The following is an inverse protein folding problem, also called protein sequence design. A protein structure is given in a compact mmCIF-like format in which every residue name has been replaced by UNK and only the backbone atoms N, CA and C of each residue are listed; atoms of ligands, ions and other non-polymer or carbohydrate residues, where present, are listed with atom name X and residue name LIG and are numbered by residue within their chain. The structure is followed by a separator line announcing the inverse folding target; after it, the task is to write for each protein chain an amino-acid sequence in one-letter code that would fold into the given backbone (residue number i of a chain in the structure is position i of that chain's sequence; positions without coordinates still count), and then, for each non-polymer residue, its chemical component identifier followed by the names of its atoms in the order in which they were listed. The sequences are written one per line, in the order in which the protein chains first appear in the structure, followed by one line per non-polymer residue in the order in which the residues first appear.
data_IF_655036370288
#
_entry.id   IF_655036370288
#
_cell.length_a   1.000
_cell.length_b   1.000
_cell.length_c   1.000
_cell.angle_alpha   90.00
_cell.angle_beta   90.00
_cell.angle_gamma   90.00
#
_symmetry.space_group_name_H-M   'P 1'
#
loop_
_entity.id
_entity.type
_entity.pdbx_description
1 polymer ?
#
# COMPACT_ATOMS: atom_id res chain seq x y z
N UNK A 1 -10.84 -12.49 3.95
CA UNK A 1 -11.33 -10.83 4.01
C UNK A 1 -12.07 -10.84 5.59
N UNK A 2 -12.94 -11.65 5.50
CA UNK A 2 -13.82 -11.63 6.88
C UNK A 2 -13.02 -11.92 8.01
N UNK A 3 -12.56 -13.18 7.68
CA UNK A 3 -11.34 -13.87 8.98
C UNK A 3 -10.13 -13.03 9.21
N UNK A 4 -9.65 -12.18 8.52
CA UNK A 4 -8.24 -11.08 8.43
C UNK A 4 -8.57 -9.98 9.16
N UNK A 5 -10.30 -9.23 9.04
CA UNK A 5 -10.72 -8.20 10.00
C UNK A 5 -11.44 -8.85 11.10
N UNK A 6 -11.93 -9.92 11.42
CA UNK A 6 -12.20 -10.27 13.13
C UNK A 6 -11.09 -10.60 13.87
N UNK A 7 -9.73 -11.02 12.97
CA UNK A 7 -8.09 -11.36 13.78
C UNK A 7 -7.33 -9.65 13.91
N UNK A 8 -7.75 -8.64 12.95
CA UNK A 8 -7.31 -7.72 13.25
C UNK A 8 -7.80 -6.55 14.49
N UNK A 9 -9.01 -7.26 14.86
CA UNK A 9 -10.05 -6.32 15.79
C UNK A 9 -9.34 -6.89 17.23
N UNK A 10 -8.50 -6.44 18.18
CA UNK A 10 -8.13 -6.78 19.32
C UNK A 10 -9.43 -6.84 20.33
N UNK A 11 -10.17 -6.24 20.36
CA UNK A 11 -11.20 -6.60 21.12
C UNK A 11 -11.79 -8.22 20.78
N UNK A 12 -12.05 -8.17 19.57
CA UNK A 12 -12.97 -9.88 19.28
C UNK A 12 -11.60 -10.76 19.46
N UNK A 13 -10.41 -10.84 19.13
CA UNK A 13 -9.79 -11.70 19.44
C UNK A 13 -9.39 -11.64 20.90
N UNK A 14 -9.36 -10.61 21.65
CA UNK A 14 -9.26 -11.23 23.43
C UNK A 14 -10.12 -11.76 23.84
N UNK A 15 -12.19 -11.29 22.99
CA UNK A 15 -12.96 -12.16 23.46
C UNK A 15 -12.77 -13.65 23.18
N UNK A 16 -12.29 -14.04 21.83
CA UNK A 16 -12.07 -15.21 21.64
C UNK A 16 -11.25 -16.37 22.64
N UNK A 17 -9.89 -15.75 22.68
CA UNK A 17 -9.45 -16.21 23.67
C UNK A 17 -9.60 -16.00 25.10
N UNK A 18 -10.61 -15.40 25.60
CA UNK A 18 -10.97 -15.06 27.20
C UNK A 18 -12.25 -16.62 27.14
N UNK A 19 -12.78 -16.42 25.53
CA UNK A 19 -14.11 -18.22 25.72
C UNK A 19 -12.69 -19.25 25.70
N UNK A 20 -11.42 -19.41 25.24
CA UNK A 20 -10.97 -20.64 25.15
C UNK A 20 -10.41 -21.07 26.25
N UNK A 21 -9.83 -19.94 27.37
CA UNK A 21 -9.26 -20.24 28.65
C UNK A 21 -10.70 -20.70 29.52
N UNK A 22 -11.59 -19.36 29.54
CA UNK A 22 -13.00 -20.28 30.47
C UNK A 22 -13.40 -21.50 29.66
N UNK A 23 -13.49 -21.90 28.70
CA UNK A 23 -14.19 -23.35 28.59
C UNK A 23 -12.95 -24.84 28.67
N UNK A 24 -11.73 -24.35 28.63
CA UNK A 24 -10.31 -25.33 28.62
C UNK A 24 -10.74 -25.48 30.26
N UNK A 25 -10.51 -24.23 30.73
CA UNK A 25 -10.26 -24.43 32.83
C UNK A 25 -11.80 -24.85 33.04
N UNK A 26 -12.96 -24.33 32.67
CA UNK A 26 -13.98 -24.92 33.30
C UNK A 26 -14.09 -26.74 32.80
N UNK A 27 -13.80 -26.99 31.65
CA UNK A 27 -13.62 -28.57 31.21
C UNK A 27 -12.73 -29.46 32.37
N UNK A 28 -11.36 -29.19 32.05
CA UNK A 28 -10.81 -29.75 33.25
C UNK A 28 -11.02 -29.65 34.53
N UNK A 29 -11.58 -28.48 35.64
CA UNK A 29 -12.27 -28.69 36.38
C UNK A 29 -13.58 -29.52 36.85
N UNK A 30 -14.17 -29.41 35.98
CA UNK A 30 -15.24 -30.14 36.10
C UNK A 30 -15.05 -32.06 35.73
N UNK A 31 -14.38 -32.05 35.24
CA UNK A 31 -13.94 -33.81 34.77
C UNK A 31 -12.27 -33.67 35.57
N UNK A 32 -11.92 -33.68 36.54
CA UNK A 32 -10.69 -33.83 37.24
C UNK A 32 -10.36 -35.69 36.36
N UNK A 33 -9.27 -35.77 36.07
CA UNK A 33 -9.21 -37.67 35.75
C UNK A 33 -10.14 -38.15 34.55
N UNK A 34 -11.08 -36.72 33.78
CA UNK A 34 -12.15 -37.39 32.67
C UNK A 34 -13.05 -38.70 32.72
N UNK A 35 -13.40 -38.79 34.21
CA UNK A 35 -14.47 -40.00 34.59
C UNK A 35 -15.50 -39.41 34.81
N UNK A 36 -15.95 -38.81 35.84
CA UNK A 36 -17.19 -38.07 36.36
C UNK A 36 -17.32 -36.77 36.53
N UNK A 37 -18.45 -36.48 36.69
CA UNK A 37 -18.36 -34.78 36.65
C UNK A 37 -18.14 -34.71 38.31
N UNK A 38 -17.39 -33.21 38.25
CA UNK A 38 -17.43 -33.38 39.89
C UNK A 38 -18.77 -32.72 40.65
N UNK A 39 -19.16 -33.68 41.86
CA UNK A 39 -20.25 -32.94 42.71
C UNK A 39 -20.03 -31.60 43.62
N UNK A 40 -18.60 -31.36 43.85
CA UNK A 40 -18.68 -29.81 44.65
C UNK A 40 -19.81 -29.24 44.25
N UNK A 41 -20.22 -27.98 44.87
CA UNK A 41 -20.95 -26.99 44.66
C UNK A 41 -20.16 -25.73 44.47
N UNK A 42 -19.05 -25.87 44.60
CA UNK A 42 -18.16 -24.62 44.88
C UNK A 42 -17.08 -24.79 43.29
N UNK A 43 -16.88 -25.75 42.92
CA UNK A 43 -16.32 -26.06 41.69
C UNK A 43 -17.54 -25.51 40.56
N UNK A 44 -18.65 -26.01 40.89
CA UNK A 44 -19.71 -24.99 39.80
C UNK A 44 -19.91 -24.15 39.88
N UNK A 45 -19.75 -23.34 41.12
CA UNK A 45 -19.83 -21.63 41.28
C UNK A 45 -18.75 -21.42 40.75
N UNK A 46 -18.23 -21.99 40.66
CA UNK A 46 -16.62 -21.38 39.55
C UNK A 46 -16.37 -21.35 38.46
N UNK A 47 -17.00 -22.18 37.68
CA UNK A 47 -17.04 -22.32 36.51
C UNK A 47 -18.37 -21.03 35.98
N UNK A 48 -19.25 -20.99 36.61
CA UNK A 48 -20.30 -19.91 36.20
C UNK A 48 -19.35 -18.60 36.57
N UNK A 49 -18.19 -18.74 37.49
CA UNK A 49 -18.04 -16.94 37.35
C UNK A 49 -17.05 -16.92 36.22
N UNK A 50 -16.02 -18.22 35.87
CA UNK A 50 -15.46 -18.04 34.40
C UNK A 50 -16.59 -17.43 33.31
N UNK A 51 -17.28 -18.22 33.03
CA UNK A 51 -18.48 -17.61 32.21
C UNK A 51 -19.06 -16.23 32.04
N UNK A 52 -19.33 -16.30 33.34
CA UNK A 52 -19.48 -14.38 33.85
C UNK A 52 -18.81 -13.32 33.08
N UNK A 53 -17.30 -14.01 33.90
CA UNK A 53 -15.94 -13.34 33.00
C UNK A 53 -16.03 -12.86 31.71
N UNK A 54 -16.05 -13.90 30.87
CA UNK A 54 -16.06 -13.50 29.63
C UNK A 54 -17.28 -13.06 28.91
N UNK A 55 -18.63 -12.75 29.83
CA UNK A 55 -19.67 -12.36 29.45
C UNK A 55 -19.77 -10.58 29.54
N UNK A 56 -18.83 -10.41 30.66
CA UNK A 56 -19.22 -8.96 31.23
C UNK A 56 -17.56 -8.45 29.67
N UNK A 57 -17.20 -8.85 29.05
CA UNK A 57 -15.94 -8.60 28.31
C UNK A 57 -16.99 -7.67 26.66
N UNK A 58 -18.16 -8.49 26.71
CA UNK A 58 -18.73 -7.96 25.81
C UNK A 58 -19.63 -6.73 26.32
N UNK A 59 -19.61 -6.31 27.70
CA UNK A 59 -20.38 -4.98 27.47
C UNK A 59 -19.21 -3.85 27.92
N UNK A 60 -18.16 -4.25 28.25
CA UNK A 60 -16.71 -3.17 28.02
C UNK A 60 -16.75 -2.86 26.29
N UNK A 61 -17.18 -1.06 26.64
CA UNK A 61 -16.58 -0.41 25.41
C UNK A 61 -15.34 -0.76 24.73
N UNK A 62 -15.15 -0.70 23.22
CA UNK A 62 -14.07 -0.93 22.60
C UNK A 62 -12.68 -0.48 23.11
N UNK A 63 -12.88 1.22 23.57
CA UNK A 63 -11.45 1.84 23.86
C UNK A 63 -10.91 1.59 24.84
N UNK A 64 -11.56 0.41 26.15
CA UNK A 64 -10.79 -0.25 26.94
C UNK A 64 -9.96 -1.13 26.62
N UNK A 65 -10.37 -2.12 25.42
CA UNK A 65 -9.23 -2.48 24.77
C UNK A 65 -8.13 -2.27 25.11
N UNK A 66 -7.99 -1.24 24.17
CA UNK A 66 -6.38 -0.06 23.30
C UNK A 66 -5.84 0.58 24.57
N UNK A 67 -6.67 0.26 25.95
CA UNK A 67 -5.59 1.18 27.41
C UNK A 67 -4.92 0.20 27.57
N UNK A 68 -3.73 1.01 28.34
CA UNK A 68 -2.62 0.02 28.80
C UNK A 68 -2.35 -0.95 29.83
N UNK A 69 -3.44 -0.51 30.64
CA UNK A 69 -4.09 -1.39 31.83
C UNK A 69 -4.67 -2.71 31.59
N UNK A 70 -5.29 -2.76 30.61
CA UNK A 70 -6.22 -3.58 30.37
C UNK A 70 -5.91 -4.98 30.58
N UNK A 71 -4.83 -5.30 29.58
CA UNK A 71 -4.09 -6.64 29.67
C UNK A 71 -4.22 -7.02 30.33
N UNK A 72 -2.69 -5.80 31.32
CA UNK A 72 -2.39 -6.66 32.51
C UNK A 72 -3.76 -6.53 33.77
N UNK A 73 -5.02 -6.35 33.74
CA UNK A 73 -5.78 -5.86 34.72
C UNK A 73 -6.86 -7.08 34.62
N UNK A 74 -6.52 -7.36 33.18
CA UNK A 74 -7.40 -8.98 32.78
C UNK A 74 -6.17 -10.28 32.87
N UNK A 75 -5.20 -10.41 32.44
CA UNK A 75 -4.04 -11.03 33.15
C UNK A 75 -3.79 -11.21 34.44
N UNK A 76 -3.87 -10.31 35.36
CA UNK A 76 -4.11 -10.71 36.98
C UNK A 76 -5.59 -11.05 37.48
N UNK A 77 -6.51 -10.94 37.05
CA UNK A 77 -8.19 -11.54 36.94
C UNK A 77 -8.10 -13.03 36.60
N UNK A 78 -7.05 -13.43 35.66
CA UNK A 78 -7.31 -15.15 35.30
C UNK A 78 -6.26 -15.62 36.18
N UNK A 79 -5.02 -15.17 36.20
CA UNK A 79 -4.26 -15.60 36.95
C UNK A 79 -4.66 -16.24 38.30
N UNK A 80 -5.54 -14.95 38.96
CA UNK A 80 -6.18 -15.27 40.35
C UNK A 80 -6.88 -16.39 39.96
N UNK A 81 -8.04 -16.48 39.02
CA UNK A 81 -9.09 -17.35 39.14
C UNK A 81 -8.44 -18.92 39.19
N UNK A 82 -8.00 -18.65 37.91
CA UNK A 82 -7.12 -20.35 37.84
C UNK A 82 -6.09 -20.46 38.86
N UNK A 83 -5.88 -19.96 39.34
CA UNK A 83 -5.06 -20.19 41.01
C UNK A 83 -6.15 -20.56 42.00
N UNK A 84 -7.49 -20.52 41.91
CA UNK A 84 -8.38 -20.37 43.06
C UNK A 84 -8.95 -22.17 42.38
N UNK A 85 -9.15 -21.98 41.09
CA UNK A 85 -9.34 -23.30 40.30
C UNK A 85 -8.75 -24.36 40.83
N UNK A 86 -6.88 -23.96 40.89
CA UNK A 86 -5.89 -24.94 41.12
C UNK A 86 -6.18 -25.47 42.69
N UNK A 87 -6.07 -24.43 43.34
CA UNK A 87 -6.44 -24.48 44.85
C UNK A 87 -7.35 -25.43 45.49
N UNK A 88 -8.39 -25.12 44.98
CA UNK A 88 -9.94 -26.34 45.09
C UNK A 88 -9.68 -27.79 44.52
N UNK A 89 -8.82 -27.48 43.64
CA UNK A 89 -9.26 -29.04 42.62
C UNK A 89 -7.86 -30.00 43.83
N UNK A 90 -7.11 -29.49 44.48
CA UNK A 90 -6.39 -30.66 45.21
C UNK A 90 -5.22 -31.37 44.26
N UNK A 91 -5.63 -31.67 43.09
CA UNK A 91 -4.68 -32.49 42.05
C UNK A 91 -4.42 -31.54 40.93
N UNK A 92 -2.93 -31.25 41.04
CA UNK A 92 -2.56 -30.58 40.22
C UNK A 92 -2.06 -30.86 38.78
N UNK A 93 -3.13 -31.07 38.30
CA UNK A 93 -3.10 -31.54 36.94
C UNK A 93 -1.86 -30.49 36.17
N UNK A 94 -1.20 -31.49 34.57
CA UNK A 94 0.05 -30.78 34.23
C UNK A 94 -1.26 -30.02 33.45
N UNK A 95 -2.45 -30.60 33.23
CA UNK A 95 -3.44 -29.66 31.98
C UNK A 95 -3.71 -28.17 32.64
N UNK A 96 -4.13 -28.47 33.81
CA UNK A 96 -4.36 -26.92 34.14
C UNK A 96 -3.13 -26.19 34.01
N UNK A 97 -2.05 -26.06 34.35
CA UNK A 97 -0.83 -25.27 34.34
C UNK A 97 -0.34 -25.04 33.10
N UNK A 98 -0.78 -25.91 31.99
CA UNK A 98 -0.52 -25.43 30.86
C UNK A 98 -1.55 -23.76 30.46
N UNK A 99 -3.03 -23.52 31.07
CA UNK A 99 -4.01 -22.56 30.91
C UNK A 99 -3.18 -21.27 31.20
N UNK A 100 -1.94 -21.01 32.00
CA UNK A 100 -0.65 -19.93 32.12
C UNK A 100 -0.75 -19.81 30.95
N UNK A 101 0.17 -20.73 29.76
CA UNK A 101 0.74 -20.12 28.70
C UNK A 101 -0.42 -19.65 27.81
N UNK A 102 -1.69 -20.02 27.96
CA UNK A 102 -2.91 -19.01 27.09
C UNK A 102 -3.03 -17.12 27.71
N UNK A 103 -2.79 -17.34 29.40
CA UNK A 103 -3.04 -16.06 30.25
C UNK A 103 -2.05 -15.67 29.61
N UNK A 104 -0.42 -16.00 29.22
CA UNK A 104 0.34 -15.32 28.76
C UNK A 104 0.41 -14.81 27.54
N UNK A 105 -0.14 -15.83 26.64
CA UNK A 105 -0.11 -15.50 24.96
C UNK A 105 -1.32 -14.16 25.36
N UNK A 106 -2.23 -14.55 25.99
CA UNK A 106 -3.49 -12.94 26.19
C UNK A 106 -2.53 -11.67 26.57
N UNK A 107 -2.04 -11.50 27.39
CA UNK A 107 -0.61 -10.93 27.93
C UNK A 107 0.12 -10.33 27.14
N UNK A 108 0.66 -11.45 25.89
CA UNK A 108 1.57 -10.79 25.01
C UNK A 108 1.00 -9.75 24.00
N UNK A 109 -0.52 -9.64 23.51
CA UNK A 109 -1.16 -9.20 22.78
C UNK A 109 -1.22 -7.63 23.15
N UNK A 110 -0.31 -6.83 22.36
CA UNK A 110 0.25 -4.97 22.60
C UNK A 110 0.97 -4.89 23.71
N UNK A 111 2.05 -5.78 24.30
CA UNK A 111 2.67 -5.58 25.50
C UNK A 111 4.15 -5.70 25.00
N UNK A 112 4.75 -4.87 25.87
CA UNK A 112 6.45 -4.72 25.68
C UNK A 112 6.82 -6.29 26.39
N UNK A 113 7.94 -6.91 25.98
CA UNK A 113 8.76 -7.86 26.19
C UNK A 113 8.88 -8.20 27.68
N UNK A 114 9.08 -6.72 28.43
CA UNK A 114 9.26 -6.64 29.96
C UNK A 114 7.93 -6.81 30.66
N UNK A 115 6.73 -6.65 30.11
CA UNK A 115 5.50 -6.83 30.97
C UNK A 115 5.45 -8.51 31.34
N UNK A 116 5.64 -8.88 29.98
CA UNK A 116 5.24 -10.29 29.87
C UNK A 116 5.89 -11.08 30.57
N UNK A 117 7.53 -10.71 30.47
CA UNK A 117 8.67 -11.73 31.86
C UNK A 117 7.77 -11.23 33.23
N UNK A 118 7.60 -9.94 33.89
CA UNK A 118 6.95 -9.68 35.02
C UNK A 118 5.57 -10.54 35.04
N UNK A 119 5.10 -10.76 34.47
CA UNK A 119 3.98 -11.66 34.34
C UNK A 119 4.28 -13.00 34.78
N UNK A 120 4.95 -13.07 33.88
CA UNK A 120 5.79 -15.09 33.81
C UNK A 120 6.27 -14.78 35.62
N UNK A 121 6.76 -13.85 35.60
CA UNK A 121 7.66 -14.16 37.52
C UNK A 121 6.21 -13.88 38.31
N UNK A 122 5.15 -13.33 38.37
CA UNK A 122 4.47 -13.20 39.44
C UNK A 122 3.75 -14.25 39.31
N UNK A 123 3.10 -14.98 38.09
CA UNK A 123 2.19 -16.40 37.87
C UNK A 123 3.29 -17.56 38.29
N UNK A 124 4.74 -17.65 37.99
CA UNK A 124 5.88 -18.26 38.49
C UNK A 124 5.47 -18.68 40.22
N UNK A 125 5.83 -17.27 40.91
CA UNK A 125 5.61 -17.19 42.43
C UNK A 125 4.79 -17.77 43.17
N UNK A 126 3.15 -17.19 42.43
CA UNK A 126 1.70 -17.15 42.66
C UNK A 126 1.77 -18.80 42.69
N UNK A 127 2.36 -19.78 41.60
CA UNK A 127 2.07 -21.18 41.02
C UNK A 127 2.98 -22.06 42.17
N UNK A 128 4.08 -21.86 42.80
CA UNK A 128 4.79 -22.06 43.29
C UNK A 128 4.56 -21.72 45.14
N UNK A 129 3.70 -20.47 45.51
CA UNK A 129 3.20 -20.30 46.67
C UNK A 129 1.76 -21.48 47.05
N UNK A 130 1.34 -22.08 45.62
CA UNK A 130 -0.01 -22.50 46.03
C UNK A 130 0.49 -23.92 45.99
N UNK A 131 1.64 -24.75 45.85
CA UNK A 131 2.40 -26.03 45.62
C UNK A 131 3.08 -25.99 47.15
N UNK A 132 2.71 -24.90 48.04
CA UNK A 132 3.28 -25.24 49.67
C UNK A 132 2.21 -25.52 50.54
N UNK A 133 2.08 -26.85 50.75
CA UNK A 133 0.68 -27.60 51.59
C UNK A 133 1.66 -27.85 53.06
N UNK A 134 0.84 -27.06 53.97
CA UNK A 134 1.05 -27.00 55.63
C UNK A 134 1.85 -27.59 56.17
N UNK A 135 3.55 -27.30 56.06
CA UNK A 135 4.19 -27.63 56.99
C UNK A 135 5.49 -28.72 55.62
N UNK A 136 5.66 -28.18 54.60
CA UNK A 136 6.80 -28.36 53.88
C UNK A 136 7.88 -27.70 53.75
N UNK A 137 8.84 -27.60 53.97
CA UNK A 137 9.73 -26.78 53.41
C UNK A 137 9.67 -26.36 52.17
N UNK A 138 10.57 -25.26 51.71
CA UNK A 138 10.65 -24.61 50.17
C UNK A 138 11.78 -25.39 49.58
N UNK A 139 12.49 -26.41 50.25
CA UNK A 139 13.74 -26.93 49.62
C UNK A 139 13.64 -28.27 49.02
N UNK A 140 12.22 -28.86 49.29
CA UNK A 140 11.95 -29.93 48.06
C UNK A 140 10.60 -30.29 47.47
N UNK A 141 11.05 -29.15 46.59
CA UNK A 141 9.81 -29.08 45.83
C UNK A 141 10.86 -30.16 44.57
N UNK A 142 9.72 -30.73 44.25
CA UNK A 142 9.96 -31.85 42.61
C UNK A 142 10.29 -31.71 41.81
N UNK A 143 11.58 -32.45 40.78
CA UNK A 143 11.56 -31.96 39.44
C UNK A 143 10.80 -31.60 38.59
N UNK A 144 9.72 -32.03 38.76
CA UNK A 144 8.47 -31.44 37.77
C UNK A 144 8.04 -30.00 38.04
N UNK A 145 7.99 -29.04 39.43
CA UNK A 145 8.09 -28.09 39.22
C UNK A 145 9.23 -27.31 38.69
N UNK A 146 10.25 -27.55 38.92
CA UNK A 146 11.46 -27.33 38.12
C UNK A 146 11.41 -26.53 36.65
N UNK A 147 10.97 -28.02 35.88
CA UNK A 147 10.87 -28.31 34.79
C UNK A 147 9.61 -27.31 34.28
N UNK A 148 8.23 -27.14 34.89
CA UNK A 148 6.93 -26.17 34.38
C UNK A 148 7.61 -24.56 34.49
N UNK A 149 7.98 -23.91 35.80
CA UNK A 149 8.40 -22.82 35.65
C UNK A 149 10.23 -22.78 34.17
N UNK A 150 10.56 -23.52 34.32
CA UNK A 150 11.74 -22.89 33.30
C UNK A 150 11.20 -23.10 32.16
N UNK A 151 9.48 -23.86 31.42
CA UNK A 151 9.21 -23.92 30.32
C UNK A 151 8.17 -22.73 30.54
N UNK A 152 7.95 -22.26 31.52
CA UNK A 152 6.85 -21.01 31.28
C UNK A 152 7.76 -19.92 31.09
N UNK A 153 9.33 -19.60 31.69
CA UNK A 153 10.05 -18.90 31.51
C UNK A 153 10.47 -18.60 29.90
N UNK A 154 10.86 -20.15 29.54
CA UNK A 154 11.20 -20.22 27.93
C UNK A 154 10.08 -19.78 27.21
N UNK A 155 9.16 -19.93 27.37
CA UNK A 155 8.01 -19.62 26.51
C UNK A 155 7.52 -18.30 26.58
N UNK A 156 8.01 -17.75 27.90
CA UNK A 156 7.21 -16.21 28.10
C UNK A 156 8.30 -15.23 27.29
N UNK A 157 9.82 -15.88 27.01
CA UNK A 157 10.86 -15.56 26.66
C UNK A 157 10.53 -15.26 24.95
N UNK A 158 10.03 -16.21 24.16
CA UNK A 158 9.61 -16.47 23.04
C UNK A 158 8.32 -15.54 22.63
N UNK A 159 7.14 -15.59 23.16
CA UNK A 159 6.35 -14.92 23.09
C UNK A 159 6.83 -13.07 23.20
N UNK A 160 7.03 -12.80 24.44
CA UNK A 160 7.78 -11.41 24.63
C UNK A 160 8.61 -10.91 23.26
N UNK A 161 9.23 -11.66 22.68
CA UNK A 161 10.37 -11.50 21.82
C UNK A 161 9.88 -11.11 20.02
N UNK A 162 8.61 -12.12 19.93
CA UNK A 162 7.55 -12.42 18.85
C UNK A 162 6.82 -11.19 18.90
N UNK A 163 6.36 -10.72 20.23
CA UNK A 163 5.14 -9.87 20.12
C UNK A 163 6.01 -8.30 20.25
N UNK A 164 7.03 -8.20 20.52
CA UNK A 164 7.87 -7.29 20.51
C UNK A 164 8.36 -7.35 18.74
N UNK A 165 9.05 -8.19 18.37
CA UNK A 165 9.00 -8.09 16.93
C UNK A 165 8.34 -7.78 15.96
N UNK A 166 7.31 -8.70 16.02
CA UNK A 166 5.95 -7.90 15.55
C UNK A 166 5.44 -6.33 15.28
N UNK A 167 5.53 -5.77 16.81
CA UNK A 167 5.47 -4.22 17.25
C UNK A 167 6.52 -3.59 16.72
N UNK A 168 7.40 -3.60 16.50
CA UNK A 168 8.68 -3.06 15.62
C UNK A 168 8.60 -2.81 14.25
N UNK A 169 7.87 -4.19 13.56
CA UNK A 169 7.53 -3.96 12.02
C UNK A 169 6.31 -2.91 11.63
N UNK A 170 5.40 -3.54 12.60
CA UNK A 170 4.18 -2.46 12.58
C UNK A 170 4.55 -1.21 12.57
N UNK A 171 5.13 -0.61 13.40
CA UNK A 171 5.66 0.60 13.67
C UNK A 171 6.29 0.98 12.78
N UNK A 172 7.35 0.42 11.57
CA UNK A 172 8.03 0.68 11.00
C UNK A 172 7.17 1.00 9.61
N UNK A 173 6.48 -0.16 9.17
CA UNK A 173 5.51 0.01 8.05
C UNK A 173 4.79 1.12 8.83
N UNK A 174 3.94 1.60 9.84
CA UNK A 174 3.31 3.06 9.74
C UNK A 174 4.15 4.51 9.35
N UNK A 175 5.55 3.93 10.21
CA UNK A 175 6.29 5.31 9.60
C UNK A 175 6.72 5.59 8.33
N UNK A 176 6.93 4.48 7.92
CA UNK A 176 7.03 4.29 6.23
C UNK A 176 5.96 5.14 5.44
N UNK A 177 4.80 4.34 5.49
CA UNK A 177 3.59 4.81 5.25
C UNK A 177 3.65 6.94 5.75
N UNK A 178 3.54 6.55 6.69
CA UNK A 178 3.56 8.24 7.26
C UNK A 178 4.51 9.36 6.32
N UNK A 179 5.65 8.72 5.95
CA UNK A 179 6.94 9.42 5.57
C UNK A 179 6.47 10.03 3.91
N UNK A 180 5.83 8.67 3.32
CA UNK A 180 5.33 8.79 1.95
C UNK A 180 4.26 9.75 1.53
N UNK A 181 3.04 10.01 2.62
CA UNK A 181 2.12 10.23 2.90
C UNK A 181 2.68 11.81 2.78
N UNK A 182 3.40 12.51 3.52
CA UNK A 182 4.10 13.99 3.95
C UNK A 182 5.15 14.09 2.91
N UNK A 183 6.04 13.10 2.15
CA UNK A 183 6.34 13.62 0.68
C UNK A 183 5.75 13.99 -0.48
N UNK A 184 4.26 12.83 -0.56
CA UNK A 184 3.89 13.36 -1.79
C UNK A 184 3.00 15.10 -1.38
N UNK A 185 2.34 15.38 -0.46
CA UNK A 185 1.51 16.28 0.07
C UNK A 185 2.54 17.10 -0.17
N UNK A 186 3.72 17.33 0.27
CA UNK A 186 4.64 18.62 0.47
C UNK A 186 5.00 18.92 -1.43
N UNK A 187 5.35 17.63 -2.09
CA UNK A 187 5.05 17.55 -3.61
C UNK A 187 4.47 18.54 -4.09
N UNK A 188 2.77 17.99 -3.71
CA UNK A 188 1.77 18.62 -4.30
C UNK A 188 1.50 19.70 -4.00
N UNK A 189 2.00 20.44 -2.70
CA UNK A 189 1.74 21.50 -2.62
C UNK A 189 2.71 22.11 -3.21
N UNK A 190 4.07 22.12 -3.18
CA UNK A 190 4.76 22.86 -3.87
C UNK A 190 4.64 23.01 -5.62
N UNK A 191 4.14 22.41 -5.98
CA UNK A 191 3.75 22.04 -7.50
C UNK A 191 2.63 23.00 -7.88
N UNK A 192 1.48 23.24 -6.69
CA UNK A 192 0.62 24.33 -6.86
C UNK A 192 1.49 25.84 -6.49
N UNK A 193 2.30 25.62 -5.86
CA UNK A 193 3.06 27.22 -5.30
C UNK A 193 3.68 27.68 -6.92
N UNK A 194 4.07 26.25 -7.48
CA UNK A 194 5.00 27.12 -8.41
C UNK A 194 4.27 27.09 -9.67
N UNK A 195 2.70 26.53 -9.99
CA UNK A 195 1.95 26.77 -11.18
C UNK A 195 1.32 28.06 -11.17
N UNK A 196 0.74 28.61 -9.99
CA UNK A 196 0.21 29.93 -9.69
C UNK A 196 1.11 30.80 -10.46
N UNK A 197 2.05 31.25 -9.77
CA UNK A 197 2.70 32.61 -10.38
C UNK A 197 3.54 31.95 -11.80
N UNK A 198 3.47 30.94 -12.56
CA UNK A 198 4.11 30.82 -14.19
C UNK A 198 2.74 30.90 -14.54
N UNK A 199 1.23 30.66 -14.30
CA UNK A 199 0.07 30.79 -14.77
C UNK A 199 -0.43 32.32 -15.04
N UNK A 200 0.31 33.62 -13.80
CA UNK A 200 -0.17 34.31 -14.20
C UNK A 200 1.30 34.93 -15.32
N UNK A 201 2.43 34.78 -14.79
CA UNK A 201 3.24 34.93 -16.25
C UNK A 201 3.30 34.95 -17.51
N UNK A 202 2.28 33.42 -18.04
CA UNK A 202 1.86 33.10 -19.16
C UNK A 202 0.87 33.83 -19.62
N UNK A 203 -0.67 34.42 -18.85
CA UNK A 203 -1.22 35.45 -18.79
C UNK A 203 -1.07 36.67 -19.53
N UNK A 204 -0.03 37.01 -18.81
CA UNK A 204 0.90 38.78 -18.93
C UNK A 204 1.57 38.60 -20.36
N UNK A 205 2.66 37.35 -20.74
CA UNK A 205 3.13 37.26 -21.54
C UNK A 205 1.95 37.04 -22.83
N UNK A 206 0.61 35.98 -22.80
CA UNK A 206 -0.18 36.15 -23.91
C UNK A 206 -1.19 37.48 -24.41
N UNK A 207 -1.45 37.96 -23.09
CA UNK A 207 -1.89 39.34 -23.39
C UNK A 207 -0.86 40.32 -24.35
N UNK A 208 0.48 40.37 -23.86
CA UNK A 208 1.33 41.84 -24.34
C UNK A 208 1.91 40.92 -25.73
N UNK A 209 1.48 39.14 -26.65
CA UNK A 209 1.58 38.69 -27.69
C UNK A 209 0.52 39.32 -28.55
N UNK A 210 -0.85 39.59 -27.83
CA UNK A 210 -1.62 40.27 -28.53
C UNK A 210 -1.55 41.16 -28.74
N UNK A 211 -1.10 42.77 -27.95
CA UNK A 211 -0.82 44.17 -28.26
C UNK A 211 0.29 44.26 -29.13
N UNK A 212 1.29 43.48 -29.29
CA UNK A 212 2.22 43.66 -29.76
C UNK A 212 2.29 42.98 -31.77
N UNK A 213 2.40 44.23 -32.53
CA UNK A 213 2.54 43.78 -34.08
C UNK A 213 3.48 42.96 -34.51
N UNK A 214 2.94 42.10 -34.94
CA UNK A 214 4.12 40.87 -36.42
C UNK A 214 5.02 41.46 -36.62
N UNK A 215 6.44 41.49 -36.41
CA UNK A 215 7.52 41.71 -37.07
C UNK A 215 8.53 42.75 -35.78
N UNK A 216 7.80 43.05 -34.60
CA UNK A 216 8.76 44.19 -33.45
C UNK A 216 9.37 42.89 -32.79
N UNK A 217 10.64 43.26 -32.34
CA UNK A 217 11.65 42.23 -31.89
C UNK A 217 11.13 42.14 -29.97
N UNK A 218 10.26 42.87 -29.53
CA UNK A 218 9.83 42.36 -28.01
C UNK A 218 9.00 41.11 -28.46
N UNK A 219 8.15 41.08 -29.31
CA UNK A 219 7.34 39.89 -29.64
C UNK A 219 8.14 38.66 -29.69
N UNK A 220 8.99 38.49 -29.97
CA UNK A 220 10.15 37.54 -29.89
C UNK A 220 10.65 37.20 -28.19
N UNK A 221 10.59 38.28 -27.05
CA UNK A 221 11.07 38.24 -25.77
C UNK A 221 9.53 37.76 -25.27
N UNK A 222 8.31 37.82 -25.40
CA UNK A 222 7.33 37.55 -24.52
C UNK A 222 6.79 36.26 -25.37
N UNK A 223 7.50 35.46 -26.11
CA UNK A 223 7.43 34.50 -26.97
C UNK A 223 8.73 33.86 -26.33
N UNK A 224 9.39 33.62 -25.90
CA UNK A 224 10.18 33.19 -25.03
C UNK A 224 9.79 32.72 -23.57
N UNK A 225 9.53 34.08 -22.98
CA UNK A 225 8.77 34.10 -21.48
C UNK A 225 7.51 32.90 -21.50
N UNK A 226 6.96 33.20 -22.25
CA UNK A 226 5.97 32.49 -22.08
C UNK A 226 5.76 31.14 -22.47
N UNK A 227 6.90 30.74 -23.42
CA UNK A 227 7.34 29.02 -23.91
C UNK A 227 8.06 28.55 -22.74
N UNK A 228 9.01 29.22 -21.46
CA UNK A 228 9.55 29.03 -20.90
C UNK A 228 8.98 28.92 -19.63
N UNK A 229 7.89 29.81 -19.43
CA UNK A 229 6.59 29.20 -18.08
C UNK A 229 5.51 28.16 -18.43
N UNK A 230 5.66 27.89 -19.66
CA UNK A 230 4.92 26.73 -19.89
C UNK A 230 5.84 25.42 -19.89
N UNK A 231 7.01 25.25 -20.22
CA UNK A 231 7.85 24.54 -19.88
C UNK A 231 8.14 23.95 -18.64
N UNK A 232 8.12 24.86 -17.44
CA UNK A 232 8.62 24.93 -16.26
C UNK A 232 7.12 24.07 -15.87
N UNK A 233 5.74 24.63 -16.30
CA UNK A 233 4.28 24.25 -15.91
C UNK A 233 4.53 22.88 -15.88
N UNK A 234 4.76 22.22 -17.28
CA UNK A 234 5.01 20.85 -17.54
C UNK A 234 5.39 20.20 -17.06
N UNK A 235 7.01 20.92 -16.68
CA UNK A 235 8.16 19.70 -16.05
C UNK A 235 7.87 19.57 -14.27
N UNK A 236 6.99 20.65 -13.81
CA UNK A 236 6.36 20.17 -12.40
C UNK A 236 5.36 19.48 -12.45
N UNK A 237 4.33 19.77 -13.29
CA UNK A 237 3.53 18.67 -13.50
C UNK A 237 3.63 17.00 -14.13
N UNK A 238 4.42 17.24 -14.77
CA UNK A 238 4.87 15.74 -14.75
C UNK A 238 6.13 15.08 -13.99
N UNK A 239 6.49 15.85 -13.09
CA UNK A 239 7.38 15.28 -11.52
C UNK A 239 6.38 14.93 -10.42
N UNK A 240 5.50 15.71 -10.21
CA UNK A 240 4.17 15.41 -9.70
C UNK A 240 3.72 13.83 -10.04
N UNK A 241 3.34 13.61 -11.34
CA UNK A 241 2.59 12.40 -11.81
C UNK A 241 3.80 11.27 -11.84
N UNK A 242 5.46 11.65 -11.98
CA UNK A 242 6.02 10.57 -11.59
C UNK A 242 6.20 10.07 -10.43
N UNK A 243 6.13 10.94 -9.73
CA UNK A 243 6.12 10.95 -8.05
C UNK A 243 4.90 10.25 -7.31
N UNK A 244 3.21 10.31 -8.13
CA UNK A 244 2.41 9.80 -7.97
C UNK A 244 2.55 8.36 -8.39
N UNK A 245 2.71 7.72 -9.24
CA UNK A 245 3.20 6.63 -10.26
C UNK A 245 4.19 5.87 -9.21
N UNK A 246 5.32 6.20 -8.58
CA UNK A 246 6.09 5.49 -7.77
C UNK A 246 5.11 5.34 -6.32
N UNK A 247 4.68 5.77 -5.90
CA UNK A 247 3.37 5.32 -5.17
C UNK A 247 2.21 4.67 -4.98
N UNK A 248 2.56 3.96 -6.59
CA UNK A 248 1.03 3.23 -6.93
C UNK A 248 -0.23 3.44 -6.72
N UNK A 249 -0.18 4.94 -6.22
CA UNK A 249 -1.37 5.65 -5.86
C UNK A 249 -2.18 6.43 -7.08
N UNK A 250 -1.98 6.10 -8.26
CA UNK A 250 -2.30 6.37 -9.52
C UNK A 250 -3.99 6.02 -9.53
N UNK A 251 -5.02 6.62 -8.68
CA UNK A 251 -6.55 6.32 -9.09
C UNK A 251 -6.39 6.08 -10.70
N UNK A 252 -7.05 4.91 -11.24
CA UNK A 252 -7.89 4.87 -12.29
C UNK A 252 -9.64 5.07 -12.54
N UNK A 253 -10.01 6.11 -12.60
CA UNK A 253 -11.26 5.75 -13.27
C UNK A 253 -11.36 4.76 -14.06
N UNK A 254 -11.92 3.63 -13.86
CA UNK A 254 -12.78 3.18 -14.64
C UNK A 254 -14.33 3.62 -15.47
N UNK A 255 -13.91 4.01 -16.60
CA UNK A 255 -15.37 4.26 -17.40
C UNK A 255 -15.28 3.68 -18.79
N UNK A 256 -16.52 3.58 -19.32
CA UNK A 256 -16.32 2.86 -21.14
C UNK A 256 -15.37 4.09 -21.74
N UNK A 257 -14.50 3.98 -22.53
CA UNK A 257 -13.89 5.14 -23.27
C UNK A 257 -13.27 4.56 -24.85
N UNK A 258 -13.97 5.62 -25.55
CA UNK A 258 -13.90 5.52 -27.45
C UNK A 258 -11.95 5.66 -27.43
N UNK A 259 -11.22 4.73 -28.13
CA UNK A 259 -9.98 4.85 -28.25
C UNK A 259 -9.93 5.69 -29.40
N UNK A 260 -10.37 5.74 -30.78
CA UNK A 260 -10.38 6.68 -31.55
C UNK A 260 -10.86 7.70 -31.41
N UNK A 261 -11.63 8.13 -30.48
CA UNK A 261 -11.94 9.74 -30.34
C UNK A 261 -10.87 10.24 -29.28
N UNK A 262 -10.31 9.70 -28.81
CA UNK A 262 -9.28 10.40 -28.30
C UNK A 262 -7.99 10.57 -28.96
N UNK A 263 -7.74 9.55 -30.00
CA UNK A 263 -6.40 9.53 -30.92
C UNK A 263 -6.38 10.51 -32.01
N UNK A 264 -8.11 11.21 -32.50
CA UNK A 264 -8.46 12.18 -33.24
C UNK A 264 -8.27 13.51 -32.27
N UNK A 265 -9.24 13.39 -31.11
CA UNK A 265 -8.69 14.68 -30.64
C UNK A 265 -7.29 15.06 -30.35
N UNK A 266 -6.33 14.48 -29.93
CA UNK A 266 -4.51 14.48 -29.98
C UNK A 266 -4.03 14.88 -31.07
N UNK A 267 -4.50 14.07 -32.06
CA UNK A 267 -3.76 14.55 -33.49
C UNK A 267 -4.64 16.02 -33.84
N UNK A 268 -5.87 16.15 -33.36
CA UNK A 268 -6.31 17.71 -33.99
C UNK A 268 -5.67 18.68 -33.21
N UNK A 269 -5.36 18.68 -31.83
CA UNK A 269 -5.16 19.43 -30.77
C UNK A 269 -3.36 20.14 -31.09
N UNK A 270 -2.92 19.03 -32.08
CA UNK A 270 -1.42 19.43 -32.34
C UNK A 270 -1.09 19.58 -33.98
N UNK A 271 -2.17 19.84 -34.47
CA UNK A 271 -2.47 20.21 -36.24
C UNK A 271 -1.62 21.16 -36.89
N UNK A 272 -1.23 22.49 -35.85
CA UNK A 272 -0.89 23.32 -35.67
C UNK A 272 0.80 23.26 -36.07
N UNK A 273 1.14 22.03 -35.33
CA UNK A 273 3.08 21.28 -34.98
C UNK A 273 2.84 20.86 -36.21
N UNK A 274 2.26 20.09 -36.51
CA UNK A 274 2.21 19.07 -37.48
C UNK A 274 2.23 20.24 -39.08
N UNK A 275 1.71 21.03 -39.36
CA UNK A 275 2.02 21.91 -40.20
C UNK A 275 3.47 23.12 -40.31
N UNK A 276 3.67 23.49 -38.68
CA UNK A 276 4.88 24.27 -38.41
C UNK A 276 5.88 23.51 -39.46
N UNK A 277 6.08 21.99 -38.77
CA UNK A 277 6.94 21.76 -39.02
C UNK A 277 7.07 20.98 -40.44
N UNK A 278 5.98 20.87 -41.71
CA UNK A 278 5.25 20.60 -42.42
C UNK A 278 6.14 18.77 -42.58
N UNK A 279 5.56 17.90 -41.32
CA UNK A 279 5.10 16.68 -41.73
C UNK A 279 3.81 16.12 -41.99
N UNK A 280 3.31 14.87 -42.89
CA UNK A 280 2.40 14.01 -42.67
C UNK A 280 2.17 13.49 -41.30
N UNK A 281 0.83 13.71 -41.45
CA UNK A 281 0.19 12.85 -39.98
C UNK A 281 -1.45 12.39 -41.08
N UNK A 282 -1.03 10.72 -40.40
CA UNK A 282 -2.40 9.89 -41.29
C UNK A 282 -2.36 9.09 -39.98
N UNK A 283 -4.20 8.94 -39.99
CA UNK A 283 -4.64 8.41 -38.74
C UNK A 283 -5.32 7.33 -39.78
N UNK A 284 -5.11 5.76 -39.46
CA UNK A 284 -5.39 4.41 -40.06
C UNK A 284 -6.40 3.47 -38.72
N UNK A 285 -7.21 4.14 -38.38
CA UNK A 285 -8.13 3.66 -37.38
C UNK A 285 -9.56 2.51 -37.54
N UNK A 286 -9.38 1.83 -36.86
CA UNK A 286 -10.17 0.73 -36.79
C UNK A 286 -11.51 1.31 -36.36
N UNK A 287 -12.65 1.23 -37.87
CA UNK A 287 -13.76 1.30 -37.22
C UNK A 287 -14.40 1.02 -36.62
N UNK A 288 -14.62 -0.30 -36.36
CA UNK A 288 -15.09 -1.25 -35.34
C UNK A 288 -14.28 -1.67 -34.45
N UNK A 289 -13.57 -0.82 -33.34
CA UNK A 289 -12.56 -0.84 -32.15
C UNK A 289 -13.82 -0.84 -31.10
N UNK A 290 -13.97 -1.82 -30.24
CA UNK A 290 -14.57 -2.03 -28.78
C UNK A 290 -14.14 -0.49 -27.93
N UNK A 291 -14.96 0.03 -26.67
CA UNK A 291 -14.65 0.76 -26.05
C UNK A 291 -13.93 -0.17 -25.05
N UNK A 292 -12.53 0.27 -24.44
CA UNK A 292 -12.21 -0.09 -23.00
C UNK A 292 -12.33 0.79 -22.23
N UNK A 293 -12.36 -0.18 -20.81
CA UNK A 293 -12.24 0.68 -19.14
C UNK A 293 -10.91 1.14 -18.80
N UNK A 294 -11.07 2.27 -18.89
CA UNK A 294 -10.47 3.87 -18.23
C UNK A 294 -10.60 4.69 -17.97
N UNK A 295 -9.64 5.53 -17.89
CA UNK A 295 -9.67 6.89 -17.52
C UNK A 295 -9.12 8.06 -18.59
N UNK A 296 -10.10 8.26 -19.13
CA UNK A 296 -10.46 9.37 -20.57
C UNK A 296 -9.34 10.05 -19.94
N UNK A 297 -9.19 10.86 -19.37
CA UNK A 297 -8.07 12.04 -19.38
C UNK A 297 -6.47 11.91 -19.28
N UNK A 298 -6.68 10.28 -18.79
CA UNK A 298 -4.78 9.70 -18.74
C UNK A 298 -4.56 9.11 -20.14
N UNK A 299 -5.78 8.27 -20.60
CA UNK A 299 -5.44 8.40 -22.20
C UNK A 299 -5.15 9.22 -23.63
N UNK A 300 -5.99 9.98 -22.95
CA UNK A 300 -5.67 11.36 -23.80
C UNK A 300 -4.50 11.96 -23.65
N UNK A 301 -3.77 11.93 -22.42
CA UNK A 301 -2.53 12.35 -22.39
C UNK A 301 -1.66 11.30 -22.80
N UNK A 302 -1.82 9.91 -23.07
CA UNK A 302 -0.80 8.81 -23.63
C UNK A 302 -0.62 9.37 -24.96
N UNK A 303 -1.58 9.22 -25.75
CA UNK A 303 -2.10 9.83 -27.08
C UNK A 303 -1.17 10.95 -27.65
N UNK A 304 -1.66 12.02 -26.69
CA UNK A 304 -1.25 12.96 -26.84
C UNK A 304 0.74 13.12 -26.96
N UNK A 305 0.95 12.58 -25.64
CA UNK A 305 2.48 12.36 -25.70
C UNK A 305 3.09 11.42 -27.05
N UNK A 306 2.48 10.58 -27.39
CA UNK A 306 3.24 9.72 -28.25
C UNK A 306 3.05 10.30 -29.63
N UNK A 307 1.78 10.93 -29.79
CA UNK A 307 1.85 11.84 -31.22
C UNK A 307 2.58 13.01 -31.32
N UNK A 308 2.67 13.97 -29.88
CA UNK A 308 3.67 14.76 -29.62
C UNK A 308 5.20 14.48 -29.83
N UNK A 309 5.45 13.43 -29.59
CA UNK A 309 7.15 12.89 -29.63
C UNK A 309 7.51 12.13 -31.21
N UNK A 310 5.96 11.32 -31.90
CA UNK A 310 6.00 11.46 -33.45
C UNK A 310 6.34 12.90 -34.15
N UNK A 311 5.77 13.84 -33.67
CA UNK A 311 5.93 14.99 -34.51
C UNK A 311 7.56 15.75 -34.44
N UNK A 312 7.89 15.50 -33.00
CA UNK A 312 8.98 16.15 -32.35
C UNK A 312 10.31 15.54 -33.46
N UNK A 313 10.48 14.27 -33.16
CA UNK A 313 11.58 13.35 -33.34
C UNK A 313 11.27 13.00 -35.34
N UNK A 314 10.35 13.31 -36.09
CA UNK A 314 10.28 12.87 -37.28
C UNK A 314 10.90 14.26 -38.36
N UNK A 315 11.35 14.44 -39.18
CA UNK A 315 12.21 15.20 -39.90
C UNK A 315 11.34 15.96 -40.61
N UNK A 316 11.60 17.26 -41.13
CA UNK A 316 10.80 17.79 -42.14
C UNK A 316 10.52 17.48 -43.49
N UNK A 317 9.32 17.25 -44.02
CA UNK A 317 8.79 16.16 -44.76
C UNK A 317 8.90 14.66 -44.98
N UNK A 318 8.50 14.33 -43.69
CA UNK A 318 8.53 12.96 -42.74
C UNK A 318 6.82 12.86 -42.76
N UNK A 319 6.92 11.32 -42.51
CA UNK A 319 5.48 10.93 -42.54
C UNK A 319 4.99 10.33 -40.87
N UNK A 320 4.25 10.47 -39.77
CA UNK A 320 3.70 9.39 -38.96
C UNK A 320 2.46 9.28 -39.20
N UNK A 321 2.38 8.22 -38.90
CA UNK A 321 1.39 7.25 -39.01
C UNK A 321 0.75 6.52 -37.74
N UNK A 322 -0.67 6.87 -37.44
CA UNK A 322 -1.29 6.61 -36.19
C UNK A 322 -2.24 5.54 -36.19
N UNK A 323 -2.11 4.16 -35.94
CA UNK A 323 -3.10 3.15 -36.47
C UNK A 323 -3.43 2.48 -35.05
N UNK A 324 -4.93 2.41 -35.46
CA UNK A 324 -5.59 1.54 -33.96
C UNK A 324 -6.06 0.12 -34.90
N UNK A 325 -6.09 -1.18 -33.81
CA UNK A 325 -6.63 -2.62 -34.17
C UNK A 325 -6.86 -3.27 -33.14
N UNK A 326 -8.02 -4.15 -33.32
CA UNK A 326 -7.80 -5.02 -32.24
C UNK A 326 -6.78 -5.99 -32.22
N UNK A 327 -6.25 -6.32 -31.19
CA UNK A 327 -5.26 -7.37 -31.12
C UNK A 327 -5.37 -8.63 -30.07
N UNK A 328 -5.71 -9.57 -29.89
CA UNK A 328 -5.40 -10.83 -28.77
C UNK A 328 -6.35 -10.23 -27.29
N UNK A 329 -7.06 -9.49 -28.02
CA UNK A 329 -8.27 -9.15 -26.50
C UNK A 329 -7.88 -7.78 -25.97
N UNK A 330 -6.83 -7.12 -26.74
CA UNK A 330 -6.36 -5.83 -26.28
C UNK A 330 -6.68 -4.79 -27.44
N UNK A 331 -7.15 -3.41 -26.98
CA UNK A 331 -6.69 -2.50 -28.04
C UNK A 331 -5.24 -1.74 -28.41
N UNK A 332 -4.70 -2.08 -29.43
CA UNK A 332 -3.66 -2.14 -29.50
C UNK A 332 -3.73 -0.50 -30.82
N UNK A 333 -2.74 0.28 -29.76
CA UNK A 333 -2.51 1.53 -30.73
C UNK A 333 -0.98 1.52 -31.19
N UNK A 334 -0.97 2.18 -32.40
CA UNK A 334 0.43 1.98 -32.88
C UNK A 334 0.82 3.90 -33.79
N UNK A 335 1.75 4.25 -32.86
CA UNK A 335 2.49 5.45 -33.80
C UNK A 335 3.65 5.00 -34.01
N UNK A 336 3.50 5.46 -35.44
CA UNK A 336 4.77 5.34 -36.42
C UNK A 336 5.08 6.63 -36.75
N UNK A 337 7.02 6.79 -36.57
CA UNK A 337 7.41 7.80 -37.55
C UNK A 337 8.41 7.60 -38.24
N UNK A 338 8.68 8.55 -39.30
CA UNK A 338 9.71 8.11 -40.18
C UNK A 338 11.58 9.16 -39.55
N UNK A 339 11.16 9.27 -37.85
CA UNK A 339 11.86 9.82 -37.83
C UNK A 339 13.45 9.47 -37.81
N UNK A 340 14.20 10.11 -36.36
CA UNK A 340 15.88 10.03 -36.33
C UNK A 340 16.14 8.41 -35.96
N UNK A 341 15.01 8.15 -35.31
CA UNK A 341 15.43 6.54 -34.42
C UNK A 341 15.89 6.45 -33.62
N UNK A 342 15.88 5.48 -32.72
CA UNK A 342 16.89 5.13 -31.72
C UNK A 342 17.48 3.98 -31.60
N UNK A 343 18.67 4.29 -30.72
CA UNK A 343 19.38 2.83 -31.33
C UNK A 343 19.62 1.69 -30.06
N UNK A 344 19.53 0.81 -30.20
CA UNK A 344 19.34 -0.35 -29.61
C UNK A 344 20.02 -0.18 -28.24
N UNK A 345 21.17 0.48 -27.91
CA UNK A 345 21.63 0.85 -26.75
C UNK A 345 20.78 1.48 -25.59
N UNK A 346 20.18 2.52 -26.12
CA UNK A 346 19.47 3.55 -25.40
C UNK A 346 17.50 2.70 -25.56
N UNK A 347 17.12 1.97 -26.01
CA UNK A 347 15.75 1.23 -25.69
C UNK A 347 15.42 0.75 -24.67
N UNK A 348 16.75 0.33 -23.90
CA UNK A 348 16.20 -0.68 -22.24
C UNK A 348 15.87 0.81 -21.86
N UNK A 349 16.21 2.55 -21.91
CA UNK A 349 16.28 3.20 -20.80
C UNK A 349 15.35 4.31 -21.39
N UNK A 350 14.26 4.08 -22.34
CA UNK A 350 13.58 5.26 -23.10
C UNK A 350 12.38 5.45 -21.87
N UNK A 351 11.98 4.74 -21.24
CA UNK A 351 10.82 4.70 -20.06
C UNK A 351 11.00 5.17 -18.67
N UNK A 352 12.55 6.03 -18.48
CA UNK A 352 13.49 5.94 -17.32
C UNK A 352 12.70 7.73 -17.12
N UNK A 353 12.61 7.99 -15.93
CA UNK A 353 12.20 9.35 -15.83
C UNK A 353 13.74 10.16 -16.42
N UNK A 354 13.06 11.65 -16.50
CA UNK A 354 14.30 12.41 -17.01
C UNK A 354 15.30 11.96 -17.66
N UNK A 355 15.22 10.89 -18.54
CA UNK A 355 16.11 10.51 -19.54
C UNK A 355 15.82 11.43 -20.72
N UNK A 356 17.08 11.84 -21.35
CA UNK A 356 16.53 12.31 -23.09
C UNK A 356 17.93 11.67 -23.93
N UNK A 357 17.83 10.99 -24.96
CA UNK A 357 18.39 10.45 -26.34
C UNK A 357 19.70 10.93 -26.35
N UNK A 358 20.97 10.77 -26.45
CA UNK A 358 21.76 11.51 -27.35
C UNK A 358 21.66 11.83 -28.45
N UNK A 359 22.46 13.36 -28.43
CA UNK A 359 21.92 13.66 -29.71
C UNK A 359 20.32 14.46 -29.76
N UNK A 360 19.19 14.20 -29.03
CA UNK A 360 18.38 14.89 -28.97
C UNK A 360 18.43 16.40 -27.70
N UNK A 361 19.49 16.72 -27.82
CA UNK A 361 19.66 18.31 -26.41
C UNK A 361 19.15 19.12 -27.08
N UNK A 362 18.98 19.43 -28.86
CA UNK A 362 18.58 20.68 -29.48
C UNK A 362 16.80 20.68 -29.21
N UNK A 363 16.65 19.32 -28.91
CA UNK A 363 14.96 19.44 -29.40
C UNK A 363 14.43 19.28 -27.86
N UNK A 364 13.62 20.16 -27.88
CA UNK A 364 12.69 20.64 -26.54
C UNK A 364 12.02 19.20 -26.07
N UNK A 365 12.03 19.16 -24.48
CA UNK A 365 11.42 17.73 -23.88
C UNK A 365 12.29 17.80 -22.63
N UNK A 366 11.41 17.21 -21.51
CA UNK A 366 11.46 17.35 -20.22
C UNK A 366 11.76 15.69 -19.56
N UNK A 367 12.19 14.74 -20.50
CA UNK A 367 12.48 13.70 -20.30
C UNK A 367 11.55 12.68 -19.57
N UNK A 368 10.20 13.21 -19.48
CA UNK A 368 9.12 12.68 -17.99
C UNK A 368 8.05 11.86 -19.46
N UNK A 369 7.92 12.16 -20.85
CA UNK A 369 6.48 12.17 -21.55
C UNK A 369 6.24 10.69 -21.75
N UNK A 370 7.33 9.68 -21.98
CA UNK A 370 7.38 8.34 -22.05
C UNK A 370 7.51 7.63 -20.42
N UNK A 371 8.05 8.02 -19.82
CA UNK A 371 7.69 7.37 -18.34
C UNK A 371 6.59 7.15 -17.74
N UNK A 372 5.70 8.65 -18.04
CA UNK A 372 3.99 9.18 -17.91
C UNK A 372 3.28 7.85 -18.84
N UNK A 373 3.81 7.88 -20.31
CA UNK A 373 2.79 7.12 -21.28
C UNK A 373 2.94 5.68 -20.67
N UNK A 374 3.98 4.58 -20.05
CA UNK A 374 4.69 3.77 -19.08
C UNK A 374 3.33 3.18 -18.10
N UNK A 375 3.82 4.61 -17.26
CA UNK A 375 2.43 4.81 -15.87
C UNK A 375 1.58 4.79 -16.24
N UNK A 376 0.63 5.27 -16.98
CA UNK A 376 -0.40 5.48 -17.16
C UNK A 376 -0.84 4.12 -18.27
N UNK A 377 -0.30 3.45 -19.00
CA UNK A 377 -0.54 2.31 -19.77
C UNK A 377 -0.86 0.68 -18.14
N UNK A 378 0.48 0.99 -17.71
CA UNK A 378 0.45 0.11 -16.46
C UNK A 378 -0.77 -0.34 -15.41
N UNK A 379 -1.24 1.36 -15.09
CA UNK A 379 -2.38 1.31 -14.12
C UNK A 379 -3.60 1.00 -14.57
N UNK A 380 -3.58 0.66 -16.27
CA UNK A 380 -4.48 0.65 -17.08
C UNK A 380 -4.83 -1.14 -17.39
N UNK A 381 -3.32 -1.88 -16.91
CA UNK A 381 -3.24 -3.21 -16.90
C UNK A 381 -2.78 -3.35 -18.06
N UNK A 382 -2.39 -2.52 -19.05
CA UNK A 382 -1.86 -3.05 -20.42
C UNK A 382 -0.51 -2.97 -20.62
N UNK A 383 0.16 -2.89 -21.60
CA UNK A 383 1.64 -2.51 -22.24
C UNK A 383 2.13 -2.06 -23.35
N UNK A 384 3.34 -1.32 -22.91
CA UNK A 384 3.97 -0.41 -23.77
C UNK A 384 5.09 -1.15 -24.59
N UNK A 385 5.13 -1.13 -25.98
CA UNK A 385 6.39 -1.87 -26.69
C UNK A 385 6.85 -0.40 -27.54
N UNK A 386 7.95 -0.71 -27.91
CA UNK A 386 8.92 0.26 -29.20
C UNK A 386 9.61 -0.81 -29.92
N UNK A 387 9.67 -0.33 -31.42
CA UNK A 387 10.55 -0.49 -32.16
C UNK A 387 10.88 0.38 -32.91
N UNK A 388 12.29 0.13 -32.82
CA UNK A 388 13.26 1.54 -33.46
C UNK A 388 14.03 1.25 -34.47
N UNK A 389 15.14 1.95 -35.57
CA UNK A 389 16.02 1.50 -35.88
C UNK A 389 16.76 3.11 -36.12
N UNK A 390 17.91 3.18 -35.49
CA UNK A 390 18.41 4.66 -36.13
C UNK A 390 18.68 5.19 -37.33
N UNK A 391 18.35 5.89 -37.54
CA UNK A 391 17.90 6.53 -39.09
C UNK A 391 16.93 6.04 -39.81
N UNK A 392 15.74 5.16 -39.75
CA UNK A 392 14.73 4.94 -40.25
C UNK A 392 13.45 5.53 -39.45
N UNK A 393 13.76 5.33 -38.39
CA UNK A 393 12.40 5.88 -37.53
C UNK A 393 11.89 4.84 -36.53
N UNK A 394 10.79 5.15 -35.57
CA UNK A 394 10.17 4.60 -34.29
C UNK A 394 8.79 4.01 -34.43
N UNK A 395 7.75 3.01 -34.18
CA UNK A 395 7.08 2.60 -34.03
C UNK A 395 6.99 2.70 -31.92
N UNK A 396 6.09 3.12 -31.31
CA UNK A 396 5.83 2.73 -30.00
C UNK A 396 3.94 2.38 -30.42
N UNK A 397 3.86 1.14 -29.54
CA UNK A 397 2.92 0.48 -29.55
C UNK A 397 2.40 0.20 -28.24
N UNK A 398 0.97 0.78 -27.39
CA UNK A 398 0.54 0.55 -26.58
C UNK A 398 -0.73 -0.16 -26.57
N UNK A 399 -1.12 -1.27 -25.93
CA UNK A 399 -1.92 -2.16 -25.72
C UNK A 399 -2.71 -2.26 -24.70
N UNK A 400 -4.14 -1.95 -24.99
CA UNK A 400 -4.95 -1.58 -23.20
C UNK A 400 -5.85 -2.85 -23.63
N UNK A 401 -6.38 -3.79 -22.46
CA UNK A 401 -7.02 -4.26 -22.41
C UNK A 401 -8.39 -4.22 -22.40
N UNK A 402 -9.47 -5.37 -22.91
CA UNK A 402 -11.02 -4.93 -23.16
C UNK A 402 -11.36 -5.65 -21.68
N UNK A 403 -12.57 -4.79 -21.09
CA UNK A 403 -13.20 -5.63 -19.73
C UNK A 403 -13.62 -6.62 -20.06
N UNK A 404 -12.84 -7.52 -19.10
CA UNK A 404 -13.27 -8.85 -18.65
C UNK A 404 -14.72 -9.11 -18.42
#
# INVERSE_FOLDING_TARGET
MAIERLIADKQYTVIILQWMIAIATSFLILFPKGEEVSEDPWIHALVVVFLISVLVLYRIPEHFFYSHYFDTGLMLCDTLLLSIAIYMNQDISWDLFLIYFFILFLAAMGQSMTRIVLGSILISVVYVLLLIPDNRSLIHLDSEVYIRITFLFGVSILYGYLAENANREKRRAEVAEERETLKMSLVTALAHDIKNPLGIIMGYAELKLEDIPEGNPDREIWRRVRDGSRRIVNLVTGFLEASRAETGKMPVQQMPVQVNRLIVEAAQSQESDVLRKGVKLELNLDEELPEVHGDELQLDRVFWNLIGNAIKFTRNGGTITVSSKLDNGSVCVAVKDTGVGISQAELPLLFTQFRRLKGSERIEGTGLGLFIVKTIIEAHKGTVRVESQEGEGSTFMVHIPLPT
#
